data_IF_568673045751
#
_entry.id   IF_568673045751
#
_cell.length_a   1.000
_cell.length_b   1.000
_cell.length_c   1.000
_cell.angle_alpha   90.00
_cell.angle_beta   90.00
_cell.angle_gamma   90.00
#
_symmetry.space_group_name_H-M   'P 1'
#
loop_
_entity.id
_entity.type
_entity.pdbx_description
1 polymer ?
#
# COMPACT_ATOMS: atom_id res chain seq x y z
N UNK A 1 6.92 6.64 -5.57
CA UNK A 1 5.95 6.08 -5.11
C UNK A 1 5.85 5.95 -3.39
N UNK A 2 7.27 6.54 -3.05
CA UNK A 2 7.22 7.37 -2.05
C UNK A 2 6.03 8.43 -1.86
N UNK A 3 5.69 9.18 -2.61
CA UNK A 3 4.51 10.54 -2.15
C UNK A 3 3.03 9.93 -2.15
N UNK A 4 3.14 8.90 -3.08
CA UNK A 4 1.92 7.98 -3.04
C UNK A 4 1.38 7.89 -2.03
N UNK A 5 2.29 6.78 -1.26
CA UNK A 5 2.53 6.23 0.13
C UNK A 5 2.18 7.11 1.11
N UNK A 6 2.92 8.18 1.58
CA UNK A 6 2.50 9.06 1.88
C UNK A 6 1.62 9.63 2.30
N UNK A 7 0.57 9.49 1.21
CA UNK A 7 -0.57 10.53 0.90
C UNK A 7 -1.53 9.80 1.51
N UNK A 8 -1.25 8.47 1.14
CA UNK A 8 -2.79 7.36 1.42
C UNK A 8 -2.63 5.94 1.97
N UNK A 9 -1.21 6.08 2.20
CA UNK A 9 -1.04 4.65 2.84
C UNK A 9 -0.18 4.65 4.46
N UNK A 10 -0.12 5.43 4.59
CA UNK A 10 0.74 5.75 5.87
C UNK A 10 0.02 6.45 7.20
N UNK A 11 -1.30 6.67 6.61
CA UNK A 11 -1.93 6.96 7.47
C UNK A 11 -2.43 5.74 8.28
N UNK A 12 -2.70 4.47 7.97
CA UNK A 12 -2.96 3.06 8.45
C UNK A 12 -2.23 2.12 8.67
N UNK A 13 -1.36 2.63 7.62
CA UNK A 13 0.43 1.75 7.57
C UNK A 13 1.57 2.29 7.83
N UNK A 14 1.69 3.33 8.70
CA UNK A 14 3.08 4.13 8.75
C UNK A 14 3.57 4.22 10.81
N UNK A 15 4.08 4.72 10.95
CA UNK A 15 4.43 4.66 12.01
C UNK A 15 3.40 4.56 13.46
N UNK A 16 2.15 5.48 13.21
CA UNK A 16 1.48 5.84 14.25
C UNK A 16 0.58 4.73 14.14
N UNK A 17 -0.12 3.83 13.16
CA UNK A 17 -1.13 2.90 12.82
C UNK A 17 -0.62 1.86 12.04
N UNK A 18 -0.81 0.78 11.92
CA UNK A 18 -0.26 -0.40 11.82
C UNK A 18 -1.69 -1.50 11.07
N UNK A 19 -2.16 -0.75 10.23
CA UNK A 19 -3.81 -1.71 10.06
C UNK A 19 -3.30 -3.18 9.71
N UNK A 20 -3.87 -4.21 10.21
CA UNK A 20 -3.52 -5.54 9.88
C UNK A 20 -1.80 -5.85 9.90
N UNK A 21 -0.93 -5.26 10.62
CA UNK A 21 0.24 -5.63 11.50
C UNK A 21 1.14 -5.02 9.96
N UNK A 22 0.78 -4.62 8.85
CA UNK A 22 1.32 -3.93 7.75
C UNK A 22 1.92 -2.50 8.20
N UNK A 23 3.60 -2.51 7.68
CA UNK A 23 3.99 -1.45 7.94
C UNK A 23 5.08 -1.20 6.62
N UNK A 24 3.92 -0.44 6.07
CA UNK A 24 4.46 0.19 4.23
C UNK A 24 5.81 1.52 4.46
N UNK A 25 5.48 1.90 5.46
CA UNK A 25 6.85 3.02 5.94
C UNK A 25 8.44 2.06 5.70
N UNK A 26 8.46 0.98 6.51
CA UNK A 26 9.45 0.16 6.41
C UNK A 26 9.82 -0.66 5.20
N UNK A 27 8.36 -0.49 4.25
CA UNK A 27 9.15 -1.36 3.11
C UNK A 27 9.95 -0.90 2.03
N UNK A 28 11.13 -1.49 1.27
CA UNK A 28 12.02 -0.77 0.11
C UNK A 28 11.56 -1.31 -1.09
N UNK A 29 11.34 -0.72 -2.26
CA UNK A 29 11.65 -0.68 -3.08
C UNK A 29 12.67 -2.24 -3.59
N UNK A 30 13.08 -2.94 -2.70
CA UNK A 30 14.13 -3.81 -3.33
C UNK A 30 13.51 -4.92 -3.66
N UNK A 31 12.72 -5.59 -4.68
CA UNK A 31 12.13 -6.83 -5.09
C UNK A 31 12.74 -7.76 -4.86
N UNK A 32 14.56 -7.69 -4.79
CA UNK A 32 15.53 -9.16 -5.01
C UNK A 32 15.38 -9.90 -3.28
N UNK A 33 14.67 -8.92 -2.68
CA UNK A 33 14.32 -9.27 -0.94
C UNK A 33 12.93 -10.37 -1.29
N UNK A 34 12.67 -11.49 -1.30
CA UNK A 34 11.54 -12.16 -1.10
C UNK A 34 10.40 -11.75 -0.68
N UNK A 35 10.32 -11.52 0.45
CA UNK A 35 9.55 -10.66 1.95
C UNK A 35 9.31 -9.17 1.42
N UNK A 36 9.75 -8.65 1.41
CA UNK A 36 9.46 -7.06 0.75
C UNK A 36 8.51 -7.31 -1.07
N UNK A 37 9.05 -7.67 -1.52
CA UNK A 37 8.74 -8.58 -3.06
C UNK A 37 6.69 -9.12 -2.94
N UNK A 38 6.58 -9.89 -1.78
CA UNK A 38 5.58 -10.77 -1.23
C UNK A 38 4.48 -9.69 -0.84
N UNK A 39 5.06 -9.10 0.20
CA UNK A 39 4.13 -8.01 1.01
C UNK A 39 3.79 -6.73 -0.33
N UNK A 40 4.43 -6.31 -1.50
CA UNK A 40 4.16 -5.38 -2.30
C UNK A 40 3.29 -5.82 -3.20
N UNK A 41 2.92 -7.40 -3.58
CA UNK A 41 2.38 -8.13 -4.36
C UNK A 41 0.98 -8.43 -3.63
N UNK A 42 1.03 -8.92 -2.25
CA UNK A 42 -0.43 -8.67 -1.34
C UNK A 42 -0.62 -7.23 -1.61
N UNK A 43 -0.25 -6.23 -1.36
CA UNK A 43 -0.69 -4.51 -1.14
C UNK A 43 -1.08 -4.22 -2.65
N UNK A 44 -0.75 -4.79 -3.45
CA UNK A 44 -1.67 -4.11 -4.71
C UNK A 44 -2.94 -4.95 -4.83
N UNK A 45 -3.24 -6.23 -4.50
CA UNK A 45 -3.83 -6.77 -5.19
C UNK A 45 -4.80 -7.00 -3.70
N UNK A 46 -4.91 -6.20 -2.60
CA UNK A 46 -5.49 -6.11 -1.79
C UNK A 46 -6.42 -4.75 -2.24
N UNK A 47 -5.30 -3.54 -3.05
CA UNK A 47 -5.93 -2.47 -3.57
C UNK A 47 -6.52 -2.51 -4.65
N UNK A 48 -6.82 -4.08 -5.52
CA UNK A 48 -7.51 -4.38 -6.90
C UNK A 48 -8.31 -4.75 -6.62
N UNK A 49 -8.64 -5.54 -5.46
CA UNK A 49 -10.27 -5.91 -4.89
C UNK A 49 -10.92 -4.90 -3.87
N UNK A 50 -10.22 -3.67 -3.53
CA UNK A 50 -11.20 -2.50 -2.97
C UNK A 50 -11.26 -2.68 -1.35
N UNK A 51 -10.21 -3.98 -0.82
CA UNK A 51 -9.94 -3.80 0.09
C UNK A 51 -9.25 -3.15 1.15
N UNK A 52 -8.37 -1.99 -0.20
CA UNK A 52 -7.94 -1.19 0.40
C UNK A 52 -8.09 0.59 -0.13
N UNK A 53 -8.22 1.48 0.26
CA UNK A 53 -8.77 1.81 1.25
C UNK A 53 -9.94 1.39 1.99
N UNK A 54 -9.93 1.07 3.08
CA UNK A 54 -11.51 0.81 3.99
C UNK A 54 -12.69 1.65 3.77
N UNK A 55 -13.47 0.57 3.75
CA UNK A 55 -14.75 1.56 3.91
C UNK A 55 -14.78 2.64 4.56
N UNK A 56 -15.34 3.98 4.26
CA UNK A 56 -15.35 4.95 5.48
C UNK A 56 -13.87 5.73 4.41
N UNK A 57 -13.03 5.65 3.99
CA UNK A 57 -11.72 6.67 3.60
C UNK A 57 -12.15 7.02 2.59
N UNK A 58 -11.80 7.81 1.60
CA UNK A 58 -11.06 8.44 0.47
C UNK A 58 -11.10 7.38 -0.62
N UNK A 59 -11.40 6.98 -1.68
CA UNK A 59 -10.81 6.47 -2.67
C UNK A 59 -9.66 6.73 -3.28
N UNK A 60 -8.91 5.73 -3.58
CA UNK A 60 -7.50 5.97 -4.27
C UNK A 60 -7.86 6.63 -6.02
N UNK A 61 -7.48 7.78 -6.32
CA UNK A 61 -7.68 7.87 -7.68
C UNK A 61 -7.63 7.12 -8.81
N UNK A 62 -8.23 6.86 -9.51
CA UNK A 62 -8.29 5.55 -10.73
C UNK A 62 -6.79 5.74 -11.30
N UNK A 63 -6.31 6.98 -11.92
CA UNK A 63 -4.90 7.11 -12.01
C UNK A 63 -4.18 6.82 -11.47
N UNK A 64 -3.94 6.87 -10.25
CA UNK A 64 -2.86 6.19 -8.69
C UNK A 64 -3.16 4.64 -8.69
N UNK A 65 -4.19 4.06 -8.89
CA UNK A 65 -4.30 2.81 -9.04
C UNK A 65 -3.57 2.07 -9.97
N UNK A 66 -3.61 2.81 -11.25
CA UNK A 66 -3.29 2.43 -12.62
C UNK A 66 -1.46 1.86 -12.11
N UNK A 67 -1.01 3.07 -11.37
CA UNK A 67 0.40 3.19 -11.56
C UNK A 67 1.15 2.20 -10.39
N UNK A 68 0.09 1.24 -9.55
CA UNK A 68 0.50 0.42 -8.46
C UNK A 68 -0.24 -1.14 -9.35
N UNK A 69 -0.68 -1.19 -10.28
CA UNK A 69 -1.44 -2.10 -11.11
C UNK A 69 -0.26 -2.71 -12.34
N UNK A 70 0.73 -1.69 -12.30
CA UNK A 70 1.82 -2.28 -13.92
C UNK A 70 2.88 -3.08 -13.43
#
# INVERSE_FOLDING_TARGET
MVPLLQQHCYACHGPDEQSDELRLDRLTADFALRENAATWVEVRDKINRGEMPPAGEPPLPSEQIQSISR
#
